data_IF_370216330901
#
_entry.id   IF_370216330901
#
_cell.length_a   1.000
_cell.length_b   1.000
_cell.length_c   1.000
_cell.angle_alpha   90.00
_cell.angle_beta   90.00
_cell.angle_gamma   90.00
#
_symmetry.space_group_name_H-M   'P 1'
#
loop_
_entity.id
_entity.type
_entity.pdbx_description
1 polymer ?
#
# COMPACT_ATOMS: atom_id res chain seq x y z
N UNK A 1 0.82 10.62 -4.20
CA UNK A 1 0.53 10.99 -5.18
C UNK A 1 -0.14 9.02 -5.48
N UNK A 2 0.52 8.72 -5.76
CA UNK A 2 0.45 7.25 -6.18
C UNK A 2 -0.32 5.90 -5.14
N UNK A 3 -0.37 6.98 -3.81
CA UNK A 3 -0.85 6.38 -2.45
C UNK A 3 -2.65 6.19 -3.41
N UNK A 4 -3.04 7.46 -3.72
CA UNK A 4 -4.05 8.12 -3.72
C UNK A 4 -4.93 7.12 -4.85
N UNK A 5 -3.94 6.83 -5.57
CA UNK A 5 -4.68 6.17 -6.80
C UNK A 5 -5.34 4.82 -6.31
N UNK A 6 -5.00 4.07 -5.43
CA UNK A 6 -5.28 2.82 -4.82
C UNK A 6 -5.72 2.81 -3.76
N UNK A 7 -5.83 4.32 -3.10
CA UNK A 7 -6.45 4.32 -1.56
C UNK A 7 -8.19 3.24 -1.50
N UNK A 8 -8.38 3.84 -2.13
CA UNK A 8 -9.72 3.54 -2.14
C UNK A 8 -10.21 2.23 -2.60
N UNK A 9 -9.57 1.62 -3.93
CA UNK A 9 -9.90 0.54 -4.31
C UNK A 9 -9.51 -0.70 -3.16
N UNK A 10 -8.05 -0.50 -2.34
CA UNK A 10 -7.16 -0.93 -1.69
C UNK A 10 -8.29 -1.37 -0.29
N UNK A 11 -8.55 0.32 0.57
CA UNK A 11 -9.48 0.12 1.45
C UNK A 11 -10.95 -0.52 1.67
N UNK A 12 -11.76 -0.70 -0.19
CA UNK A 12 -12.95 -1.60 0.01
C UNK A 12 -12.21 -3.30 -0.07
N UNK A 13 -10.87 -3.53 -0.79
CA UNK A 13 -10.96 -4.78 -0.81
C UNK A 13 -10.41 -5.86 0.21
N UNK A 14 -9.93 -4.53 1.43
CA UNK A 14 -9.20 -5.16 2.79
C UNK A 14 -10.03 -6.04 3.56
N UNK A 15 -9.73 -7.15 4.14
CA UNK A 15 -10.98 -7.73 5.11
C UNK A 15 -11.59 -6.79 6.25
N UNK A 16 -12.38 -6.76 6.72
CA UNK A 16 -13.03 -5.89 7.74
C UNK A 16 -13.48 -6.67 8.88
N UNK A 17 -13.27 -8.09 8.68
CA UNK A 17 -13.74 -9.30 9.65
C UNK A 17 -12.87 -10.26 9.27
N UNK A 18 -12.73 -11.39 10.36
CA UNK A 18 -12.59 -12.32 10.34
C UNK A 18 -13.10 -13.88 11.13
N UNK A 19 -13.10 -14.96 10.95
CA UNK A 19 -13.50 -15.44 12.21
C UNK A 19 -12.02 -15.87 13.43
N UNK A 20 -12.48 -15.91 14.10
CA UNK A 20 -11.88 -16.29 15.69
C UNK A 20 -12.08 -17.04 16.64
N UNK A 21 -12.17 -18.32 16.81
CA UNK A 21 -12.70 -19.44 17.60
C UNK A 21 -13.91 -19.64 17.62
N UNK A 22 -14.86 -19.28 16.38
CA UNK A 22 -15.88 -19.59 16.10
C UNK A 22 -17.26 -18.37 15.97
N UNK A 23 -16.64 -16.88 16.47
CA UNK A 23 -17.11 -15.64 16.11
C UNK A 23 -15.96 -14.78 15.00
N UNK A 24 -17.30 -13.98 14.46
CA UNK A 24 -16.62 -12.74 14.14
C UNK A 24 -15.80 -11.58 14.63
N UNK A 25 -14.90 -11.76 14.77
CA UNK A 25 -14.06 -10.69 14.83
C UNK A 25 -13.92 -9.20 13.67
N UNK A 26 -14.31 -8.23 13.95
CA UNK A 26 -14.32 -6.89 13.33
C UNK A 26 -12.77 -6.68 13.33
N UNK A 27 -12.29 -6.05 12.17
CA UNK A 27 -11.22 -5.48 12.38
C UNK A 27 -11.75 -4.01 11.72
N UNK A 28 -10.54 -3.03 12.70
CA UNK A 28 -10.92 -1.59 11.89
C UNK A 28 -9.39 -1.39 10.97
N UNK A 29 -9.75 -0.72 10.12
CA UNK A 29 -8.76 -0.33 8.78
C UNK A 29 -8.40 1.04 8.96
N UNK A 30 -7.03 1.96 8.73
CA UNK A 30 -6.91 3.25 9.26
C UNK A 30 -6.07 3.65 7.95
N UNK A 31 -5.87 4.20 7.81
CA UNK A 31 -4.20 4.96 7.14
C UNK A 31 -3.41 5.43 8.48
N UNK A 32 -2.21 5.54 7.96
CA UNK A 32 -1.18 5.84 8.31
C UNK A 32 -1.21 7.59 8.48
N UNK A 33 -0.48 8.02 9.37
CA UNK A 33 -1.06 9.69 9.51
C UNK A 33 -1.95 10.20 10.11
N UNK A 34 -3.33 9.02 10.10
CA UNK A 34 -4.34 9.87 10.44
C UNK A 34 -4.39 9.41 12.08
N UNK A 35 -4.72 11.25 12.49
CA UNK A 35 -5.28 11.89 13.60
C UNK A 35 -6.19 11.55 14.42
N UNK A 36 -6.17 10.46 15.00
CA UNK A 36 -7.11 10.08 16.13
C UNK A 36 -7.51 10.53 17.08
N UNK A 37 -8.76 11.65 16.22
CA UNK A 37 -8.74 13.04 17.22
C UNK A 37 -9.69 12.67 18.38
N UNK A 38 -11.02 11.49 18.54
CA UNK A 38 -11.75 11.51 19.22
C UNK A 38 -12.06 9.89 19.99
N UNK A 39 -11.59 8.85 19.50
CA UNK A 39 -11.49 7.57 20.22
C UNK A 39 -10.63 6.77 19.50
N UNK A 40 -9.81 6.12 20.45
CA UNK A 40 -8.87 5.17 20.70
C UNK A 40 -9.41 4.18 19.31
N UNK A 41 -8.46 3.47 18.76
CA UNK A 41 -8.91 2.09 18.26
C UNK A 41 -9.20 1.23 18.67
N UNK A 42 -9.54 0.17 18.62
CA UNK A 42 -10.45 -0.91 19.16
C UNK A 42 -9.63 -2.27 18.06
N UNK A 43 -9.24 -3.14 19.53
CA UNK A 43 -8.47 -4.10 18.58
C UNK A 43 -9.40 -5.20 18.10
N UNK A 44 -8.90 -6.15 17.14
CA UNK A 44 -7.93 -5.90 16.19
C UNK A 44 -8.12 -4.56 15.51
N UNK A 45 -6.77 -3.61 15.02
CA UNK A 45 -7.03 -2.96 13.97
C UNK A 45 -5.49 -3.25 13.00
N UNK A 46 -5.72 -2.57 11.81
CA UNK A 46 -4.80 -2.37 10.54
C UNK A 46 -4.47 -1.17 10.55
N UNK A 47 -2.90 -0.71 10.48
CA UNK A 47 -2.84 0.84 9.71
C UNK A 47 -1.65 0.78 8.62
N UNK A 48 -2.32 0.87 7.56
CA UNK A 48 -1.55 1.01 6.22
C UNK A 48 -0.79 2.23 6.02
N UNK A 49 0.46 1.82 5.83
CA UNK A 49 1.30 2.79 5.60
C UNK A 49 2.27 2.57 3.99
N UNK A 50 1.91 3.54 3.76
CA UNK A 50 2.62 3.92 1.83
C UNK A 50 4.02 3.85 2.21
N UNK A 51 5.13 3.27 2.00
CA UNK A 51 6.93 3.45 2.10
C UNK A 51 6.79 4.41 0.45
N UNK A 52 7.64 5.17 0.82
CA UNK A 52 8.51 6.10 -0.24
C UNK A 52 8.91 5.31 -1.53
N UNK A 53 8.31 5.69 -2.85
CA UNK A 53 8.64 5.01 -4.36
C UNK A 53 9.49 5.43 -4.50
N UNK A 54 10.34 3.96 -4.88
CA UNK A 54 11.61 4.04 -5.68
C UNK A 54 11.36 3.76 -7.60
N UNK A 55 12.26 4.04 -7.93
CA UNK A 55 11.88 3.78 -9.13
C UNK A 55 12.89 1.98 -9.37
N UNK A 56 12.36 1.37 -9.92
CA UNK A 56 12.37 -0.26 -10.18
C UNK A 56 13.51 -0.21 -11.33
N UNK A 57 14.93 0.49 -10.96
CA UNK A 57 16.14 0.39 -12.09
C UNK A 57 16.97 -1.04 -12.60
N UNK A 58 16.00 -2.05 -11.52
CA UNK A 58 16.74 -3.36 -12.18
C UNK A 58 15.76 -3.77 -13.30
N UNK A 59 14.48 -3.44 -13.45
CA UNK A 59 13.52 -3.91 -14.55
C UNK A 59 13.00 -2.92 -15.55
N UNK A 60 13.66 -1.78 -15.19
CA UNK A 60 12.91 -0.74 -16.71
C UNK A 60 14.47 0.18 -16.92
N UNK A 61 14.59 0.26 -18.33
CA UNK A 61 15.19 0.86 -19.14
C UNK A 61 14.73 2.48 -19.05
N UNK A 62 15.17 3.18 -18.69
CA UNK A 62 14.64 4.69 -18.78
C UNK A 62 14.16 5.17 -20.01
N UNK A 63 12.83 5.47 -20.06
CA UNK A 63 11.81 5.57 -20.94
C UNK A 63 11.49 3.95 -21.66
N UNK A 64 10.92 3.01 -21.24
CA UNK A 64 10.08 2.05 -21.70
C UNK A 64 9.09 3.03 -22.46
N UNK A 65 8.75 2.02 -23.32
CA UNK A 65 7.62 2.42 -24.13
C UNK A 65 6.41 1.67 -23.34
N UNK A 66 5.62 2.17 -22.50
CA UNK A 66 4.52 1.60 -21.72
C UNK A 66 3.24 1.33 -22.24
N UNK A 67 3.11 2.00 -23.69
CA UNK A 67 1.81 2.01 -24.53
C UNK A 67 2.26 2.50 -25.53
N UNK A 68 1.66 1.86 -27.06
CA UNK A 68 1.24 2.44 -28.05
C UNK A 68 0.02 2.35 -28.37
N UNK A 69 -0.35 3.75 -29.28
CA UNK A 69 -1.56 3.94 -29.65
C UNK A 69 -2.04 4.63 -30.90
N UNK A 70 -2.78 5.22 -30.89
CA UNK A 70 -2.92 5.89 -32.53
C UNK A 70 -3.21 7.54 -31.87
N UNK A 71 -2.83 8.63 -32.19
CA UNK A 71 -3.29 10.22 -31.90
C UNK A 71 -4.66 10.80 -33.01
N UNK A 72 -5.16 11.68 -32.56
CA UNK A 72 -5.99 12.20 -33.35
C UNK A 72 -5.88 12.38 -35.33
N UNK A 73 -4.96 12.26 -35.41
CA UNK A 73 -4.62 12.81 -36.71
C UNK A 73 -4.70 11.30 -37.51
N UNK A 74 -4.13 10.20 -36.43
CA UNK A 74 -4.01 8.49 -36.76
C UNK A 74 -2.96 8.14 -36.92
N UNK A 75 -1.94 9.00 -36.53
CA UNK A 75 -0.41 8.73 -36.29
C UNK A 75 -0.37 7.84 -35.03
N UNK A 76 1.28 6.96 -35.01
CA UNK A 76 1.73 6.16 -33.75
C UNK A 76 2.16 7.30 -32.56
N UNK A 77 1.20 6.90 -31.99
CA UNK A 77 1.77 7.63 -30.51
C UNK A 77 2.38 6.56 -29.34
N UNK A 78 3.29 7.15 -28.94
CA UNK A 78 4.48 6.02 -27.94
C UNK A 78 4.17 6.47 -26.27
N UNK A 79 3.24 6.14 -25.11
CA UNK A 79 3.53 6.63 -24.10
C UNK A 79 4.69 6.27 -23.58
N UNK A 80 5.73 6.88 -23.59
CA UNK A 80 7.28 6.79 -22.39
C UNK A 80 6.89 6.64 -21.07
N UNK A 81 7.46 5.88 -20.42
CA UNK A 81 7.31 5.91 -18.55
C UNK A 81 8.62 5.69 -18.11
N UNK A 82 8.63 5.34 -17.01
CA UNK A 82 9.51 4.21 -16.10
C UNK A 82 8.17 3.21 -15.39
N UNK A 83 8.75 2.05 -14.74
CA UNK A 83 8.18 1.42 -13.55
C UNK A 83 8.25 2.04 -12.25
N UNK A 84 8.05 2.42 -10.96
CA UNK A 84 7.86 2.84 -10.26
C UNK A 84 7.43 1.82 -8.73
N UNK A 85 8.59 1.44 -8.20
CA UNK A 85 7.94 -0.21 -7.28
C UNK A 85 7.59 1.08 -5.70
N UNK A 86 6.78 0.95 -5.50
CA UNK A 86 5.93 1.50 -4.19
C UNK A 86 5.32 0.05 -3.29
N UNK A 87 5.86 0.07 -2.31
CA UNK A 87 5.38 -0.71 -1.12
C UNK A 87 4.39 0.08 0.03
N UNK A 88 3.72 -0.70 0.44
CA UNK A 88 3.01 -0.47 1.38
C UNK A 88 2.44 -1.68 2.51
N UNK A 89 2.82 -0.97 3.94
CA UNK A 89 2.90 -2.08 5.32
C UNK A 89 1.28 -2.28 5.46
N UNK A 90 0.92 -3.77 5.99
CA UNK A 90 0.09 -3.55 7.03
C UNK A 90 0.27 -4.03 8.19
N UNK A 91 0.36 -3.10 9.25
CA UNK A 91 0.46 -3.32 10.45
C UNK A 91 -0.35 -3.39 11.06
N UNK A 92 -0.39 -4.76 11.94
CA UNK A 92 -1.74 -5.14 12.39
C UNK A 92 -0.84 -4.88 13.98
N UNK A 93 -2.50 -4.65 14.58
CA UNK A 93 -2.22 -4.54 16.05
C UNK A 93 -3.50 -5.08 16.81
N UNK A 94 -2.89 -5.95 17.97
CA UNK A 94 -3.95 -6.43 18.83
C UNK A 94 -3.45 -6.69 20.31
N UNK A 95 -4.20 -6.98 21.32
CA UNK A 95 -3.53 -7.13 22.65
C UNK A 95 -3.79 -8.90 23.01
N UNK A 96 -4.49 -9.75 21.93
CA UNK A 96 -4.68 -11.22 21.66
C UNK A 96 -3.02 -11.24 20.78
N UNK A 97 -2.74 -12.61 21.66
CA UNK A 97 -1.21 -13.09 21.25
C UNK A 97 -1.57 -13.83 19.74
N UNK A 98 -2.69 -14.48 20.11
CA UNK A 98 -2.96 -15.93 19.33
C UNK A 98 -4.12 -15.25 17.97
N UNK A 99 -5.02 -14.44 18.65
CA UNK A 99 -5.99 -13.61 17.40
C UNK A 99 -4.74 -12.98 16.63
N UNK A 100 -3.94 -11.83 17.02
CA UNK A 100 -3.09 -11.55 15.95
C UNK A 100 -2.45 -12.33 14.77
N UNK A 101 -1.86 -13.62 15.56
CA UNK A 101 -0.98 -14.85 14.83
C UNK A 101 -2.27 -14.89 13.80
N UNK A 102 -3.31 -15.27 13.96
CA UNK A 102 -4.05 -15.86 13.32
C UNK A 102 -4.24 -14.77 11.86
N UNK A 103 -4.98 -13.81 12.39
CA UNK A 103 -5.37 -12.88 11.73
C UNK A 103 -4.47 -12.26 11.17
N UNK A 104 -3.11 -12.04 10.97
CA UNK A 104 -1.66 -11.78 10.40
C UNK A 104 -1.55 -12.84 9.11
N UNK A 105 -1.90 -13.94 9.62
CA UNK A 105 -1.64 -15.22 8.65
C UNK A 105 -2.95 -15.07 7.90
N UNK A 106 -4.27 -15.06 8.35
CA UNK A 106 -5.09 -14.60 7.15
C UNK A 106 -5.11 -13.37 6.30
N UNK A 107 -4.46 -11.97 6.58
CA UNK A 107 -4.31 -11.05 6.10
C UNK A 107 -3.04 -10.97 5.19
N UNK A 108 -2.47 -12.22 5.29
CA UNK A 108 -0.89 -12.21 4.44
C UNK A 108 -1.68 -13.29 3.11
N UNK A 109 -2.93 -14.21 3.64
CA UNK A 109 -3.14 -15.19 2.39
C UNK A 109 -3.59 -15.00 1.70
N UNK A 110 -4.87 -13.95 2.05
CA UNK A 110 -5.58 -12.33 1.51
C UNK A 110 -4.86 -11.94 0.74
N UNK A 111 -3.68 -10.70 1.46
CA UNK A 111 -2.75 -10.78 0.28
C UNK A 111 -2.16 -11.01 -1.09
N UNK A 112 -1.81 -11.91 -0.72
CA UNK A 112 -0.89 -13.32 -1.28
C UNK A 112 -2.25 -13.78 -2.74
N UNK A 113 -3.32 -13.92 -2.37
CA UNK A 113 -4.37 -15.27 -3.62
C UNK A 113 -5.17 -14.14 -3.85
N UNK A 114 -5.52 -12.95 -3.30
CA UNK A 114 -6.90 -12.28 -3.11
C UNK A 114 -7.15 -10.73 -3.93
N UNK A 115 -5.66 -9.88 -3.46
CA UNK A 115 -5.59 -8.49 -3.35
C UNK A 115 -5.60 -8.69 -4.90
N UNK A 116 -6.06 -7.96 -5.97
CA UNK A 116 -6.08 -7.53 -7.12
C UNK A 116 -6.05 -5.70 -6.70
N UNK A 117 -5.52 -5.06 -7.81
CA UNK A 117 -5.61 -3.83 -8.00
C UNK A 117 -5.47 -2.88 -9.34
N UNK A 118 -6.35 -2.40 -9.83
CA UNK A 118 -6.61 -1.46 -11.10
C UNK A 118 -5.04 -0.93 -11.48
N UNK A 119 -4.50 -1.55 -12.71
CA UNK A 119 -3.70 -0.43 -13.09
C UNK A 119 -2.14 -0.55 -12.63
N UNK A 120 -2.22 -1.52 -11.51
CA UNK A 120 -1.23 -1.62 -10.31
C UNK A 120 -0.73 -3.18 -10.53
N UNK A 121 0.66 -3.24 -10.44
CA UNK A 121 0.62 -5.24 -10.57
C UNK A 121 0.82 -5.17 -8.58
N UNK A 122 0.42 -6.31 -8.11
CA UNK A 122 0.71 -6.68 -7.09
C UNK A 122 2.01 -7.40 -7.35
N UNK A 123 3.13 -7.01 -7.09
CA UNK A 123 4.64 -7.75 -7.38
C UNK A 123 5.34 -8.75 -6.71
N UNK A 124 5.17 -8.35 -5.07
CA UNK A 124 5.39 -9.35 -4.43
C UNK A 124 4.94 -8.90 -3.20
N UNK A 125 4.66 -10.06 -1.91
CA UNK A 125 3.81 -9.92 -0.41
C UNK A 125 5.10 -11.11 0.25
N UNK A 126 5.74 -9.95 0.83
CA UNK A 126 6.73 -10.25 1.50
C UNK A 126 6.17 -11.33 2.61
N UNK A 127 6.87 -12.45 3.37
CA UNK A 127 6.82 -13.21 4.69
C UNK A 127 6.32 -12.35 5.97
N UNK A 128 5.18 -12.55 6.62
CA UNK A 128 5.19 -11.81 7.94
C UNK A 128 5.89 -11.32 8.61
N UNK A 129 6.43 -10.36 9.18
CA UNK A 129 7.14 -9.85 10.33
C UNK A 129 6.67 -9.33 11.40
N UNK A 130 7.10 -10.34 12.98
CA UNK A 130 6.94 -9.54 14.30
C UNK A 130 7.69 -8.50 14.33
N UNK A 131 6.93 -7.67 15.62
CA UNK A 131 7.66 -6.23 15.79
C UNK A 131 7.21 -5.95 17.51
N UNK A 132 6.72 -7.17 18.19
CA UNK A 132 6.27 -6.97 18.97
C UNK A 132 7.40 -6.65 20.13
N UNK A 133 6.93 -5.45 20.94
CA UNK A 133 7.59 -4.69 22.32
C UNK A 133 6.97 -5.01 23.18
N UNK A 134 8.09 -5.09 23.87
CA UNK A 134 8.07 -6.05 26.08
C UNK A 134 7.85 -4.99 26.96
N UNK A 135 6.64 -4.44 27.23
CA UNK A 135 6.37 -4.09 28.61
C UNK A 135 4.80 -3.72 28.49
N UNK A 136 4.20 -4.02 29.56
CA UNK A 136 3.30 -4.34 30.24
C UNK A 136 2.05 -3.50 29.61
N UNK A 137 1.11 -4.65 29.52
CA UNK A 137 0.16 -4.52 28.74
C UNK A 137 0.11 -4.39 26.88
N UNK A 138 0.56 -5.35 26.51
CA UNK A 138 1.10 -5.94 25.38
C UNK A 138 0.23 -5.63 23.94
N UNK A 139 0.63 -4.57 23.16
CA UNK A 139 -0.01 -4.37 22.17
C UNK A 139 0.77 -5.22 20.92
N UNK A 140 0.52 -6.41 20.52
CA UNK A 140 1.06 -7.06 19.84
C UNK A 140 1.05 -6.66 18.36
N UNK A 141 2.32 -6.39 17.35
CA UNK A 141 2.58 -5.10 16.42
C UNK A 141 3.00 -6.20 15.43
N UNK A 142 2.39 -6.67 14.09
CA UNK A 142 2.79 -7.36 12.92
C UNK A 142 2.84 -6.37 11.63
N UNK A 143 4.02 -6.88 10.39
CA UNK A 143 3.64 -6.81 9.77
C UNK A 143 3.85 -7.56 8.18
N UNK A 144 2.89 -7.14 7.42
CA UNK A 144 2.56 -7.77 5.94
C UNK A 144 3.16 -6.84 4.80
N UNK A 145 4.16 -7.01 4.48
CA UNK A 145 4.64 -5.38 3.20
C UNK A 145 4.60 -6.43 2.19
N UNK A 146 3.61 -4.99 1.37
CA UNK A 146 3.02 -5.70 -0.30
C UNK A 146 3.61 -4.88 -0.71
N UNK A 147 4.87 -5.39 -1.93
CA UNK A 147 5.28 -4.69 -3.34
C UNK A 147 4.47 -4.47 -3.96
N UNK A 148 4.03 -3.09 -4.66
CA UNK A 148 3.42 -2.90 -5.90
C UNK A 148 4.67 -2.15 -6.88
N UNK A 149 4.08 -2.52 -8.22
CA UNK A 149 4.64 -1.87 -9.03
C UNK A 149 3.53 -0.54 -10.04
N UNK A 150 3.84 0.31 -10.49
CA UNK A 150 3.12 1.26 -11.33
C UNK A 150 3.81 1.73 -12.16
N UNK A 151 2.87 1.57 -13.59
CA UNK A 151 3.85 2.58 -14.37
C UNK A 151 3.25 3.73 -14.79
N UNK A 152 4.15 4.85 -14.96
CA UNK A 152 3.98 6.26 -14.49
C UNK A 152 5.03 6.86 -15.97
N UNK A 153 3.83 7.37 -16.44
CA UNK A 153 3.99 8.53 -17.91
C UNK A 153 5.38 9.31 -17.12
N UNK A 154 5.73 10.20 -18.24
CA UNK A 154 7.17 10.57 -17.63
C UNK A 154 6.19 12.14 -17.85
N UNK A 155 5.49 12.50 -18.05
CA UNK A 155 4.74 13.74 -17.55
C UNK A 155 4.29 13.44 -16.18
N UNK A 156 3.86 12.74 -15.61
CA UNK A 156 3.60 12.23 -14.20
C UNK A 156 4.93 12.24 -13.26
N UNK A 157 5.72 11.77 -13.98
CA UNK A 157 7.12 12.51 -12.95
C UNK A 157 7.31 13.21 -12.65
N UNK A 158 7.10 14.44 -13.90
CA UNK A 158 7.64 15.40 -14.37
C UNK A 158 6.84 16.48 -13.05
N UNK A 159 5.59 16.66 -13.59
CA UNK A 159 4.31 16.91 -12.33
C UNK A 159 4.45 17.02 -10.91
N UNK A 160 4.89 15.18 -10.65
CA UNK A 160 5.46 15.09 -9.06
C UNK A 160 6.70 15.80 -8.66
N UNK A 161 7.70 15.96 -9.32
CA UNK A 161 9.22 16.73 -9.39
C UNK A 161 8.33 18.20 -8.86
N UNK A 162 7.92 18.85 -10.04
CA UNK A 162 7.27 20.71 -10.31
C UNK A 162 6.44 20.21 -9.03
N UNK A 163 5.73 19.99 -8.10
CA UNK A 163 4.99 19.97 -7.36
C UNK A 163 5.57 19.55 -5.83
N UNK A 164 6.55 19.07 -5.65
CA UNK A 164 7.48 18.37 -4.74
C UNK A 164 8.70 19.76 -4.35
N UNK A 165 9.00 20.51 -5.80
CA UNK A 165 9.95 21.60 -5.56
C UNK A 165 8.76 22.85 -5.42
N UNK A 166 7.72 23.02 -5.46
CA UNK A 166 7.07 24.40 -5.57
C UNK A 166 6.55 24.08 -3.80
N UNK A 167 6.26 23.05 -3.44
CA UNK A 167 6.07 22.65 -1.79
C UNK A 167 6.98 23.00 -0.80
N UNK A 168 8.40 23.07 -1.33
CA UNK A 168 9.64 23.33 -0.53
C UNK A 168 10.08 24.67 -0.54
N UNK A 169 9.57 25.23 -1.81
CA UNK A 169 9.22 26.76 -1.79
C UNK A 169 8.30 27.62 -1.08
N UNK A 170 7.48 26.85 -0.67
CA UNK A 170 6.03 27.84 -0.28
C UNK A 170 6.79 27.37 1.24
N UNK A 171 7.45 26.75 2.02
CA UNK A 171 7.52 26.43 3.53
C UNK A 171 8.89 27.34 3.54
N UNK A 172 9.22 28.31 3.14
CA UNK A 172 10.68 29.00 3.22
C UNK A 172 10.11 29.95 4.07
#
# INVERSE_FOLDING_TARGET
MLEALIWDELYGKIPKSFEYEGQAVTIEVYRANQVFQKEKPRFPFVVINFLEPVIDRTNTPLNEILKIGLNLDGDIEYTKGVVIRQSFDLNVYDNDVRRIAQLQNYLWLWAKKDLTLTDVTVFEVLPPRNLDFVEDYYIYRRVIEVVCKFAVSWEEIVKTIEEVETTVETQS
#
